data_IF_926274501596
#
_entry.id   IF_926274501596
#
_cell.length_a   1.000
_cell.length_b   1.000
_cell.length_c   1.000
_cell.angle_alpha   90.00
_cell.angle_beta   90.00
_cell.angle_gamma   90.00
#
_symmetry.space_group_name_H-M   'P 1'
#
loop_
_entity.id
_entity.type
_entity.pdbx_description
1 polymer ?
#
# COMPACT_ATOMS: atom_id res chain seq x y z
N UNK A 1 5.30 20.45 13.30
CA UNK A 1 4.53 19.37 13.53
C UNK A 1 3.39 19.34 14.17
N UNK A 2 2.44 19.77 13.96
CA UNK A 2 1.25 19.67 15.05
C UNK A 2 0.39 18.72 15.01
N UNK A 3 0.94 17.88 15.97
CA UNK A 3 0.14 16.63 16.34
C UNK A 3 -1.11 17.15 16.66
N UNK A 4 -2.14 16.00 15.81
CA UNK A 4 -3.76 15.64 16.08
C UNK A 4 -3.19 14.46 16.32
N UNK A 5 -4.04 13.76 17.49
CA UNK A 5 -3.76 12.28 17.66
C UNK A 5 -4.64 11.67 16.60
N UNK A 6 -3.91 10.95 15.96
CA UNK A 6 -4.90 9.77 14.98
C UNK A 6 -6.32 9.58 15.37
N UNK A 7 -7.49 9.94 14.80
CA UNK A 7 -8.60 9.74 14.71
C UNK A 7 -9.19 8.61 15.00
N UNK A 8 -8.95 7.91 15.08
CA UNK A 8 -9.36 6.66 15.37
C UNK A 8 -8.21 4.82 15.01
N UNK A 9 -8.02 4.67 16.15
CA UNK A 9 -7.12 3.31 16.03
C UNK A 9 -7.81 1.62 16.21
N UNK A 10 -9.26 1.95 16.57
CA UNK A 10 -10.12 0.62 16.17
C UNK A 10 -10.01 -0.13 14.94
N UNK A 11 -9.77 0.40 14.11
CA UNK A 11 -9.96 -0.29 12.71
C UNK A 11 -8.18 -1.32 12.74
N UNK A 12 -7.61 -0.79 13.00
CA UNK A 12 -5.81 -0.87 13.41
C UNK A 12 -5.95 -2.32 14.12
N UNK A 13 -6.54 -2.25 15.49
CA UNK A 13 -6.84 -3.08 16.36
C UNK A 13 -7.49 -4.29 15.98
N UNK A 14 -9.00 -3.94 15.56
CA UNK A 14 -9.50 -5.31 14.38
C UNK A 14 -8.56 -5.98 13.57
N UNK A 15 -8.17 -5.23 12.56
CA UNK A 15 -7.04 -6.27 11.65
C UNK A 15 -5.85 -6.90 12.54
N UNK A 16 -5.30 -6.86 13.80
CA UNK A 16 -4.56 -6.92 14.72
C UNK A 16 -4.96 -8.37 15.08
N UNK A 17 -6.35 -8.01 16.51
CA UNK A 17 -7.22 -9.30 16.50
C UNK A 17 -7.59 -10.15 15.38
N UNK A 18 -7.52 -9.68 14.72
CA UNK A 18 -8.61 -11.18 13.41
C UNK A 18 -7.50 -11.50 12.47
N UNK A 19 -5.91 -11.12 13.18
CA UNK A 19 -4.67 -12.21 12.40
C UNK A 19 -4.05 -12.64 13.30
N UNK A 20 -4.23 -12.27 14.88
CA UNK A 20 -3.93 -13.17 16.28
C UNK A 20 -5.28 -14.21 15.89
N UNK A 21 -6.06 -14.36 15.76
CA UNK A 21 -7.17 -14.95 16.12
C UNK A 21 -7.21 -16.48 14.77
N UNK A 22 -7.04 -15.77 13.33
CA UNK A 22 -6.41 -16.90 12.46
C UNK A 22 -5.06 -17.33 12.93
N UNK A 23 -3.93 -16.77 12.92
CA UNK A 23 -3.00 -17.54 13.97
C UNK A 23 -3.14 -18.95 14.36
N UNK A 24 -4.15 -18.13 15.52
CA UNK A 24 -4.34 -19.17 16.86
C UNK A 24 -4.91 -20.41 16.17
N UNK A 25 -5.67 -20.18 15.20
CA UNK A 25 -6.47 -21.55 14.69
C UNK A 25 -5.70 -22.18 13.98
N UNK A 26 -4.96 -22.07 13.55
CA UNK A 26 -3.74 -22.21 12.27
C UNK A 26 -2.79 -23.43 13.16
N UNK A 27 -2.22 -22.79 14.18
CA UNK A 27 -1.55 -23.55 14.90
C UNK A 27 -2.18 -24.65 15.75
N UNK A 28 -3.41 -24.78 15.59
CA UNK A 28 -3.86 -25.71 16.18
C UNK A 28 -4.40 -26.93 15.51
N UNK A 29 -4.55 -26.51 14.03
CA UNK A 29 -4.99 -27.31 12.63
C UNK A 29 -3.90 -27.83 12.07
N UNK A 30 -2.71 -27.12 12.19
CA UNK A 30 -1.52 -27.45 11.21
C UNK A 30 -0.24 -28.38 11.83
N UNK A 31 0.22 -29.58 11.11
CA UNK A 31 0.78 -30.39 11.25
C UNK A 31 2.14 -30.48 10.76
N UNK A 32 2.53 -29.69 9.57
CA UNK A 32 3.78 -29.42 8.57
C UNK A 32 4.04 -28.18 8.90
N UNK A 33 5.63 -28.52 9.27
CA UNK A 33 5.94 -27.01 9.30
C UNK A 33 6.06 -26.23 7.70
N UNK A 34 6.12 -26.32 6.32
CA UNK A 34 6.22 -25.65 5.59
C UNK A 34 4.61 -24.90 5.24
N UNK A 35 3.45 -25.46 5.30
CA UNK A 35 1.99 -25.33 5.34
C UNK A 35 1.82 -23.99 6.59
N UNK A 36 2.62 -24.23 7.84
CA UNK A 36 2.41 -23.02 9.16
C UNK A 36 2.97 -21.84 8.59
N UNK A 37 4.27 -22.19 8.02
CA UNK A 37 5.29 -20.33 7.43
C UNK A 37 4.34 -20.35 6.72
N UNK A 38 3.87 -21.23 5.29
CA UNK A 38 3.35 -20.55 4.22
C UNK A 38 1.97 -19.44 4.41
N UNK A 39 1.16 -20.03 5.70
CA UNK A 39 -0.12 -19.61 5.50
C UNK A 39 -0.23 -18.87 6.64
N UNK A 40 0.90 -18.56 7.71
CA UNK A 40 0.92 -17.07 8.96
C UNK A 40 1.41 -16.56 7.47
N UNK A 41 2.45 -16.39 6.73
CA UNK A 41 2.99 -15.67 5.76
C UNK A 41 2.13 -14.81 4.94
N UNK A 42 0.68 -15.87 4.90
CA UNK A 42 -0.39 -15.45 3.46
C UNK A 42 -0.87 -14.21 4.44
N UNK A 43 -1.30 -14.35 6.05
CA UNK A 43 -1.73 -14.06 6.52
C UNK A 43 -1.66 -12.74 7.19
N UNK A 44 -0.53 -12.70 7.19
CA UNK A 44 0.40 -11.41 7.67
C UNK A 44 0.65 -10.21 6.54
N UNK A 45 0.62 -10.44 5.67
CA UNK A 45 0.65 -9.54 4.28
C UNK A 45 -0.71 -9.35 3.75
N UNK A 46 -1.61 -10.34 4.56
CA UNK A 46 -3.40 -9.75 4.26
C UNK A 46 -3.36 -8.60 5.09
N UNK A 47 -3.24 -9.01 6.13
CA UNK A 47 -2.95 -7.91 8.02
C UNK A 47 -1.88 -6.61 7.19
N UNK A 48 -0.91 -6.54 6.74
CA UNK A 48 -0.46 -5.48 6.53
C UNK A 48 -0.75 -4.40 5.19
N UNK A 49 -1.49 -4.87 4.51
CA UNK A 49 -1.97 -4.50 3.33
C UNK A 49 -3.38 -3.53 3.53
N UNK A 50 -3.90 -4.08 4.68
CA UNK A 50 -5.03 -3.40 5.28
C UNK A 50 -4.17 -1.95 6.57
N UNK A 51 -3.23 -2.35 6.84
CA UNK A 51 -2.94 -1.47 7.65
C UNK A 51 -2.11 -0.73 7.04
N UNK A 52 -1.37 -1.02 5.58
CA UNK A 52 -0.83 0.12 5.04
C UNK A 52 -2.30 0.74 4.44
N UNK A 53 -3.55 0.50 3.75
CA UNK A 53 -4.19 1.06 3.15
C UNK A 53 -5.14 2.24 4.31
N UNK A 54 -5.20 1.56 5.70
CA UNK A 54 -5.80 2.79 6.72
C UNK A 54 -4.65 3.56 6.88
N UNK A 55 -3.21 4.10 6.93
CA UNK A 55 -2.52 4.56 7.37
C UNK A 55 -2.69 5.71 5.99
N UNK A 56 -2.68 5.63 4.66
CA UNK A 56 -3.12 6.40 3.70
C UNK A 56 -3.99 7.03 3.63
N UNK A 57 -5.28 6.49 4.23
CA UNK A 57 -6.44 6.90 4.33
C UNK A 57 -6.35 8.23 5.71
N UNK A 58 -5.58 7.66 6.82
CA UNK A 58 -4.99 8.62 8.02
C UNK A 58 -4.62 9.82 7.20
N UNK A 59 -3.68 9.94 6.74
CA UNK A 59 -2.64 10.99 6.03
C UNK A 59 -3.74 11.76 5.46
N UNK A 60 -4.57 11.05 4.37
CA UNK A 60 -5.27 12.08 3.28
C UNK A 60 -6.20 12.56 4.14
N UNK A 61 -6.86 12.19 4.82
CA UNK A 61 -7.83 12.90 6.04
C UNK A 61 -6.81 14.07 6.79
N UNK A 62 -5.89 13.52 7.55
CA UNK A 62 -4.68 14.61 8.11
C UNK A 62 -4.61 15.63 6.95
N UNK A 63 -4.29 15.62 5.94
CA UNK A 63 -4.01 16.94 4.82
C UNK A 63 -5.13 17.34 3.85
N UNK A 64 -6.83 16.82 4.53
CA UNK A 64 -7.93 17.59 4.42
C UNK A 64 -7.89 18.71 5.28
N UNK A 65 -7.51 18.64 6.57
CA UNK A 65 -7.45 19.34 7.80
C UNK A 65 -6.43 20.03 7.68
N UNK A 66 -5.43 19.77 7.33
CA UNK A 66 -3.72 20.61 6.95
C UNK A 66 -4.24 21.72 5.97
N UNK A 67 -4.87 21.52 5.15
CA UNK A 67 -4.45 22.02 3.82
C UNK A 67 -5.45 23.90 3.76
N UNK A 68 -4.56 24.62 3.49
CA UNK A 68 -5.48 25.95 2.90
C UNK A 68 -6.48 26.06 2.32
N UNK A 69 -7.23 25.58 3.07
CA UNK A 69 -8.82 25.93 2.19
C UNK A 69 -8.89 27.17 1.16
N UNK A 70 -7.77 27.86 1.33
CA UNK A 70 -8.28 29.61 0.40
C UNK A 70 -7.74 29.14 -0.71
N UNK A 71 -6.77 28.28 -0.74
CA UNK A 71 -6.23 27.89 -2.13
C UNK A 71 -6.01 26.07 -2.86
N UNK A 72 -6.19 25.59 -1.94
CA UNK A 72 -7.04 24.10 -2.30
C UNK A 72 -8.67 23.82 -1.88
N UNK A 73 -9.50 23.89 -3.34
CA UNK A 73 -10.37 22.92 -3.20
C UNK A 73 -10.57 21.38 -3.78
N UNK A 74 -11.01 20.53 -2.81
CA UNK A 74 -11.88 19.15 -3.00
C UNK A 74 -12.58 19.15 -4.32
N UNK A 75 -12.60 18.40 -5.12
CA UNK A 75 -13.36 18.19 -6.67
C UNK A 75 -13.64 17.02 -6.97
N UNK A 76 -13.08 16.20 -6.18
CA UNK A 76 -13.86 14.55 -6.24
C UNK A 76 -12.83 13.57 -5.47
N UNK A 77 -13.29 12.10 -5.90
CA UNK A 77 -11.93 11.00 -5.33
C UNK A 77 -11.79 10.32 -6.41
N UNK A 78 -10.37 10.01 -6.25
CA UNK A 78 -9.98 8.97 -7.14
C UNK A 78 -9.62 7.96 -6.58
N UNK A 79 -9.66 6.73 -7.06
CA UNK A 79 -9.34 5.58 -6.81
C UNK A 79 -8.18 4.87 -8.03
N UNK A 80 -7.34 3.96 -7.15
CA UNK A 80 -6.57 3.23 -7.55
C UNK A 80 -6.33 2.03 -7.51
N UNK A 81 -5.78 0.67 -7.81
CA UNK A 81 -5.25 0.00 -7.58
C UNK A 81 -3.44 0.12 -7.89
N UNK A 82 -2.83 -0.47 -6.56
CA UNK A 82 -1.47 -0.38 -6.62
C UNK A 82 -0.61 -1.70 -5.72
N UNK A 83 0.78 -1.53 -6.26
CA UNK A 83 1.21 -2.99 -6.35
C UNK A 83 2.44 -2.69 -5.23
N UNK A 84 2.53 -3.05 -3.72
CA UNK A 84 3.31 -2.70 -3.18
C UNK A 84 4.18 -4.28 -2.88
N UNK A 85 5.16 -4.23 -2.35
CA UNK A 85 5.82 -5.40 -1.49
C UNK A 85 5.12 -6.11 -0.31
N UNK A 86 3.97 -5.71 -0.03
CA UNK A 86 2.71 -6.01 1.23
C UNK A 86 2.11 -6.73 0.50
N UNK A 87 1.42 -6.73 -1.15
CA UNK A 87 0.29 -6.50 -1.76
C UNK A 87 -0.14 -6.17 -2.42
N UNK A 88 -0.99 -6.33 -3.16
CA UNK A 88 -1.74 -5.05 -4.00
C UNK A 88 -2.90 -4.57 -3.48
N UNK A 89 -3.09 -3.38 -3.12
CA UNK A 89 -4.26 -2.48 -2.44
C UNK A 89 -4.96 -1.40 -3.11
N UNK A 90 -6.03 -1.28 -2.15
CA UNK A 90 -6.54 0.11 -3.40
C UNK A 90 -6.57 1.11 -2.25
N UNK A 91 -6.29 2.18 -3.38
CA UNK A 91 -6.28 3.50 -2.55
C UNK A 91 -7.39 4.50 -2.85
N UNK A 92 -7.47 5.03 -2.04
CA UNK A 92 -8.87 5.86 -2.19
C UNK A 92 -8.24 7.79 -1.75
N UNK A 93 -7.73 8.26 -2.74
CA UNK A 93 -7.63 9.69 -2.59
C UNK A 93 -8.25 10.72 -3.08
N UNK A 94 -8.46 11.49 -2.65
CA UNK A 94 -8.90 13.33 -2.94
C UNK A 94 -8.23 14.14 -3.73
N UNK A 95 -9.29 14.48 -4.89
CA UNK A 95 -8.67 15.22 -6.13
C UNK A 95 -8.75 16.68 -5.38
N UNK A 96 -8.02 17.26 -5.80
CA UNK A 96 -7.70 18.72 -5.32
C UNK A 96 -7.65 19.43 -6.46
N UNK A 97 -8.12 21.28 -6.21
CA UNK A 97 -7.68 21.72 -7.59
C UNK A 97 -7.33 23.12 -6.68
N UNK A 98 -6.31 23.48 -7.22
CA UNK A 98 -5.81 24.95 -6.90
C UNK A 98 -7.24 26.20 -7.64
N UNK A 99 -7.47 27.36 -6.62
CA UNK A 99 -8.29 27.87 -7.39
C UNK A 99 -7.59 29.03 -8.14
N UNK A 100 -5.99 29.25 -7.67
CA UNK A 100 -5.41 30.43 -8.51
C UNK A 100 -5.01 30.42 -9.53
N UNK A 101 -4.36 28.81 -9.93
CA UNK A 101 -3.38 28.42 -10.57
C UNK A 101 -4.10 27.36 -11.67
N UNK A 102 -5.50 27.02 -11.27
CA UNK A 102 -6.12 25.81 -11.53
C UNK A 102 -6.35 24.86 -11.80
N UNK A 103 -4.57 24.53 -11.39
CA UNK A 103 -4.23 22.95 -11.52
C UNK A 103 -4.88 22.02 -10.72
N UNK A 104 -4.89 20.39 -11.20
CA UNK A 104 -5.41 19.21 -10.25
C UNK A 104 -4.32 18.67 -9.70
N UNK A 105 -4.46 18.27 -8.88
CA UNK A 105 -3.44 17.07 -8.30
C UNK A 105 -3.46 16.34 -6.83
N UNK A 106 -2.95 15.28 -6.44
CA UNK A 106 -3.42 14.84 -5.29
C UNK A 106 -2.35 15.42 -3.90
N UNK A 107 -2.87 15.78 -3.29
CA UNK A 107 -1.70 16.35 -1.72
C UNK A 107 -1.32 15.46 -1.73
N UNK A 108 -2.03 13.71 -1.19
CA UNK A 108 -1.36 12.63 -0.66
C UNK A 108 -0.14 12.39 -1.05
N UNK A 109 -0.01 12.34 -2.77
CA UNK A 109 0.97 11.43 -3.52
C UNK A 109 2.31 12.73 -3.65
N UNK A 110 1.94 14.17 -3.57
CA UNK A 110 2.84 15.50 -3.14
C UNK A 110 3.50 15.04 -1.76
N UNK A 111 2.81 14.76 -0.71
CA UNK A 111 2.98 14.84 0.49
C UNK A 111 4.06 13.35 0.54
N UNK A 112 4.07 12.12 -0.19
CA UNK A 112 4.54 10.66 -0.32
C UNK A 112 6.14 11.01 -1.21
N UNK A 113 5.88 11.86 -1.89
CA UNK A 113 6.72 11.89 -2.88
C UNK A 113 6.22 10.34 -4.16
N UNK A 114 5.05 10.77 -3.93
CA UNK A 114 4.28 9.36 -5.00
C UNK A 114 4.28 9.84 -6.05
N UNK A 115 4.76 9.28 -7.19
CA UNK A 115 4.16 9.56 -8.62
C UNK A 115 2.89 9.58 -9.00
N UNK A 116 2.43 10.01 -9.64
CA UNK A 116 1.24 10.31 -9.74
C UNK A 116 0.35 9.22 -10.54
N UNK A 117 1.10 8.51 -11.52
CA UNK A 117 1.27 7.70 -12.71
C UNK A 117 1.58 6.66 -12.08
N UNK A 118 2.47 6.32 -11.20
CA UNK A 118 2.64 4.99 -11.11
C UNK A 118 1.95 3.61 -10.46
N UNK A 119 1.35 2.52 -10.82
CA UNK A 119 0.99 1.76 -10.16
C UNK A 119 1.77 0.85 -9.48
N UNK A 120 3.14 1.28 -9.17
CA UNK A 120 3.85 0.48 -7.99
C UNK A 120 4.22 1.15 -6.99
N UNK A 121 4.74 0.58 -5.76
CA UNK A 121 5.42 2.01 -4.60
C UNK A 121 6.46 2.23 -4.60
N UNK A 122 7.22 3.10 -4.56
CA UNK A 122 8.34 3.65 -5.08
C UNK A 122 9.62 2.26 -4.47
N UNK A 123 9.08 1.75 -2.89
CA UNK A 123 10.51 0.50 -2.85
C UNK A 123 10.32 -0.42 -3.50
N UNK A 124 8.94 -0.96 -3.91
CA UNK A 124 9.31 -1.77 -4.98
C UNK A 124 9.56 -2.03 -6.17
N UNK A 125 9.59 -0.51 -6.52
CA UNK A 125 10.27 0.12 -7.86
C UNK A 125 11.63 -0.43 -7.41
N UNK A 126 12.51 0.36 -6.38
CA UNK A 126 14.01 -0.14 -6.51
C UNK A 126 14.17 -1.22 -6.48
N UNK A 127 13.30 -1.82 -5.39
CA UNK A 127 13.59 -3.57 -5.18
C UNK A 127 13.47 -4.48 -6.53
N UNK A 128 12.91 -4.15 -7.64
CA UNK A 128 12.60 -4.25 -9.06
C UNK A 128 14.03 -4.05 -9.71
N UNK A 129 14.21 -2.79 -9.50
CA UNK A 129 15.54 -2.00 -10.22
C UNK A 129 17.00 -2.99 -10.13
N UNK A 130 16.97 -3.18 -8.40
CA UNK A 130 18.59 -3.72 -7.93
C UNK A 130 18.47 -5.12 -8.06
N UNK A 131 17.50 -5.96 -8.24
CA UNK A 131 17.31 -7.36 -9.06
C UNK A 131 17.50 -7.56 -9.99
N UNK A 132 16.93 -6.80 -10.94
CA UNK A 132 16.79 -6.73 -12.22
C UNK A 132 18.37 -6.09 -12.72
N UNK A 133 19.10 -5.72 -12.07
CA UNK A 133 20.41 -5.49 -12.38
C UNK A 133 21.89 -6.54 -11.70
N UNK A 134 21.51 -7.37 -11.14
CA UNK A 134 22.31 -8.93 -10.64
C UNK A 134 21.84 -10.05 -11.06
N UNK A 135 20.94 -10.51 -12.06
CA UNK A 135 20.06 -11.04 -12.60
C UNK A 135 19.45 -10.87 -13.81
N UNK A 136 19.11 -12.22 -14.39
CA UNK A 136 18.01 -12.01 -16.10
C UNK A 136 17.11 -12.03 -15.49
N UNK A 137 16.40 -10.95 -16.06
CA UNK A 137 15.04 -10.37 -16.06
C UNK A 137 13.59 -11.29 -15.62
N UNK A 138 13.71 -12.53 -16.20
CA UNK A 138 13.00 -13.24 -15.54
C UNK A 138 13.25 -14.12 -14.15
N UNK A 139 14.12 -13.78 -13.94
CA UNK A 139 14.53 -14.91 -12.63
C UNK A 139 14.31 -13.37 -11.36
N UNK A 140 14.69 -12.17 -11.77
CA UNK A 140 14.31 -11.27 -10.63
C UNK A 140 12.82 -10.68 -11.04
N UNK A 141 12.04 -11.62 -11.70
CA UNK A 141 10.37 -10.72 -11.92
C UNK A 141 9.51 -12.33 -10.83
N UNK A 142 10.42 -13.42 -11.20
CA UNK A 142 10.17 -14.31 -9.99
C UNK A 142 10.25 -14.48 -8.15
N UNK A 143 11.16 -13.26 -7.60
CA UNK A 143 11.16 -13.03 -6.55
C UNK A 143 10.83 -12.59 -5.47
N UNK A 144 9.93 -11.48 -6.65
CA UNK A 144 8.88 -10.14 -6.42
C UNK A 144 7.54 -11.31 -5.58
N UNK A 145 7.32 -12.53 -6.81
CA UNK A 145 6.36 -13.27 -6.74
C UNK A 145 6.30 -14.24 -4.86
N UNK A 146 7.85 -14.32 -4.67
CA UNK A 146 8.01 -15.39 -3.47
C UNK A 146 7.36 -14.27 -2.45
N UNK A 147 7.61 -12.96 -2.89
CA UNK A 147 7.42 -11.70 -1.44
C UNK A 147 6.04 -11.19 -1.35
N UNK A 148 5.41 -11.38 -2.56
CA UNK A 148 3.85 -10.58 -2.69
C UNK A 148 2.80 -12.09 -3.15
N UNK A 149 2.81 -12.74 -1.80
CA UNK A 149 1.53 -14.18 -2.14
C UNK A 149 0.54 -13.49 -2.89
N UNK A 150 -0.20 -14.17 -4.11
CA UNK A 150 -1.15 -13.58 -5.28
C UNK A 150 -0.72 -12.52 -6.38
N UNK A 151 0.26 -12.02 -6.25
CA UNK A 151 0.13 -11.15 -7.52
C UNK A 151 1.37 -12.28 -8.54
N UNK A 152 1.14 -12.36 -9.65
CA UNK A 152 1.66 -13.01 -10.42
C UNK A 152 3.06 -11.86 -10.74
N UNK A 153 4.22 -12.61 -11.44
CA UNK A 153 5.80 -11.80 -11.67
C UNK A 153 5.43 -10.83 -12.79
N UNK A 154 4.73 -10.94 -13.50
CA UNK A 154 3.91 -9.85 -14.75
C UNK A 154 3.49 -8.92 -13.94
N UNK A 155 2.53 -8.89 -13.14
CA UNK A 155 1.52 -7.85 -12.80
C UNK A 155 2.69 -6.86 -11.91
N UNK A 156 3.75 -7.36 -10.78
CA UNK A 156 4.97 -6.73 -10.74
C UNK A 156 5.81 -5.90 -11.57
N UNK A 157 5.75 -6.87 -12.73
CA UNK A 157 7.18 -6.40 -14.04
C UNK A 157 5.63 -5.09 -14.89
N UNK A 158 4.48 -5.28 -15.17
CA UNK A 158 4.01 -4.24 -15.23
C UNK A 158 3.70 -3.01 -14.79
N UNK A 159 3.89 -3.03 -13.21
CA UNK A 159 3.69 -2.02 -12.29
C UNK A 159 4.84 -1.19 -12.18
N UNK A 160 5.84 -2.22 -12.61
CA UNK A 160 7.21 -1.75 -12.32
C UNK A 160 7.97 -0.13 -13.88
N UNK A 161 7.45 -0.78 -15.10
CA UNK A 161 7.86 -0.49 -16.49
C UNK A 161 6.53 0.75 -15.96
N UNK A 162 5.35 0.84 -15.83
CA UNK A 162 4.46 1.85 -16.14
C UNK A 162 5.10 3.47 -14.72
#
# INVERSE_FOLDING_TARGET
MHNQPISDIQPLADIILLLGEKVSKLITECRDFYKLEEEVYKLSQGACVKIFAWALEEIDTWLVNARDKRTWKVIGFRERTVVSSFGEFKVKRRLYRNKQTGEAGFLLDQALGWSERSRCTPRLKEMAVKLGADMPFRRAAEIPGYLVPGISPMAVWQAVQG
#
